data_IF_798848149257
#
_entry.id   IF_798848149257
#
_cell.length_a   1.000
_cell.length_b   1.000
_cell.length_c   1.000
_cell.angle_alpha   90.00
_cell.angle_beta   90.00
_cell.angle_gamma   90.00
#
_symmetry.space_group_name_H-M   'P 1'
#
loop_
_entity.id
_entity.type
_entity.pdbx_description
1 polymer ?
#
# COMPACT_ATOMS: atom_id res chain seq x y z
N UNK A 1 10.97 2.78 -8.86
CA UNK A 1 10.86 4.25 -7.93
C UNK A 1 11.57 4.38 -6.74
N UNK A 2 12.66 4.70 -6.48
CA UNK A 2 13.15 4.91 -5.59
C UNK A 2 13.30 6.21 -5.20
N UNK A 3 12.47 7.54 -6.10
CA UNK A 3 12.28 8.77 -5.66
C UNK A 3 10.56 8.92 -4.94
N UNK A 4 9.60 7.62 -4.91
CA UNK A 4 8.48 7.82 -4.17
C UNK A 4 8.88 7.81 -2.65
N UNK A 5 9.83 6.77 -1.91
CA UNK A 5 10.43 6.43 -0.80
C UNK A 5 11.00 7.83 -0.42
N UNK A 6 12.40 8.12 -1.36
CA UNK A 6 12.83 9.41 -0.64
C UNK A 6 12.23 10.61 -0.87
N UNK A 7 11.26 11.25 -1.33
CA UNK A 7 10.06 12.07 -1.22
C UNK A 7 9.25 12.24 0.29
N UNK A 8 8.74 11.03 0.35
CA UNK A 8 8.17 10.67 1.62
C UNK A 8 9.38 10.58 2.98
N UNK A 9 10.40 10.47 2.77
CA UNK A 9 11.51 10.26 4.06
C UNK A 9 11.40 11.91 3.63
N UNK A 10 11.95 12.66 2.42
CA UNK A 10 12.05 14.10 3.01
C UNK A 10 10.66 14.87 3.73
N UNK A 11 9.53 14.69 3.01
CA UNK A 11 8.51 14.89 3.70
C UNK A 11 8.02 14.73 5.38
N UNK A 12 8.79 13.78 5.56
CA UNK A 12 8.78 13.01 6.73
C UNK A 12 9.45 14.01 8.12
N UNK A 13 10.96 14.15 7.24
CA UNK A 13 12.04 14.55 8.46
C UNK A 13 11.74 16.14 8.35
N UNK A 14 10.59 16.86 7.80
CA UNK A 14 10.48 18.17 7.20
C UNK A 14 8.94 18.03 8.49
N UNK A 15 8.40 17.29 8.45
CA UNK A 15 7.69 17.33 9.87
C UNK A 15 7.68 16.95 11.25
N UNK A 16 8.85 16.06 11.51
CA UNK A 16 9.53 15.88 12.98
C UNK A 16 10.11 17.17 12.89
N UNK A 17 10.82 18.29 12.35
CA UNK A 17 10.80 19.55 12.38
C UNK A 17 10.35 19.77 13.07
N UNK A 18 8.95 19.88 12.07
CA UNK A 18 7.55 20.95 12.80
C UNK A 18 6.85 20.56 14.16
N UNK A 19 7.29 19.23 14.47
CA UNK A 19 6.95 19.00 15.58
C UNK A 19 7.85 19.30 16.68
N UNK A 20 9.02 19.22 16.46
CA UNK A 20 10.46 19.37 17.35
C UNK A 20 10.24 21.37 17.83
N UNK A 21 9.41 21.77 16.50
CA UNK A 21 9.81 23.27 16.47
C UNK A 21 8.43 23.51 17.90
N UNK A 22 7.46 23.32 17.36
CA UNK A 22 6.50 23.64 18.10
C UNK A 22 5.40 22.84 19.01
N UNK A 23 6.06 21.77 19.29
CA UNK A 23 5.54 21.17 20.25
C UNK A 23 6.31 20.81 21.73
N UNK A 24 5.66 20.72 22.89
CA UNK A 24 6.11 19.99 23.94
C UNK A 24 6.88 18.92 24.30
N UNK A 25 7.73 18.29 24.84
CA UNK A 25 8.60 16.99 24.96
C UNK A 25 7.67 15.78 25.31
N UNK A 26 6.87 16.39 26.05
CA UNK A 26 5.41 15.19 26.72
C UNK A 26 4.71 15.45 25.73
N UNK A 27 4.71 15.74 24.41
CA UNK A 27 3.39 15.75 23.55
C UNK A 27 3.95 14.80 22.09
N UNK A 28 5.08 15.60 22.23
CA UNK A 28 5.78 15.09 20.39
C UNK A 28 5.46 13.22 20.15
N UNK A 29 5.52 12.77 21.46
CA UNK A 29 5.02 11.43 20.59
C UNK A 29 4.23 10.89 20.07
N UNK A 30 3.27 11.64 20.89
CA UNK A 30 1.71 10.92 20.26
C UNK A 30 1.84 12.34 18.47
N UNK A 31 2.18 13.38 18.49
CA UNK A 31 2.08 13.90 16.89
C UNK A 31 3.09 13.60 16.03
N UNK A 32 3.90 12.48 16.42
CA UNK A 32 5.00 11.62 15.57
C UNK A 32 4.20 10.12 15.14
N UNK A 33 3.05 9.87 15.68
CA UNK A 33 2.50 8.79 15.54
C UNK A 33 1.58 8.83 13.76
N UNK A 34 1.36 10.33 13.19
CA UNK A 34 1.21 10.31 11.90
C UNK A 34 1.90 10.30 11.47
N UNK A 35 3.06 10.97 11.10
CA UNK A 35 4.22 10.65 10.02
C UNK A 35 4.56 9.79 9.96
N UNK A 36 5.16 8.89 11.62
CA UNK A 36 5.48 7.57 11.34
C UNK A 36 4.47 6.92 10.35
N UNK A 37 3.25 6.15 10.99
CA UNK A 37 2.27 5.72 10.07
C UNK A 37 2.06 5.96 8.42
N UNK A 38 2.56 7.14 7.81
CA UNK A 38 2.43 7.93 6.51
C UNK A 38 3.26 6.82 5.84
N UNK A 39 4.68 7.13 6.43
CA UNK A 39 5.88 6.63 6.17
C UNK A 39 5.93 5.21 5.97
N UNK A 40 5.89 4.36 7.44
CA UNK A 40 5.53 2.77 6.93
C UNK A 40 4.32 2.73 5.67
N UNK A 41 3.55 3.48 5.33
CA UNK A 41 2.60 3.04 5.01
C UNK A 41 2.45 3.20 3.48
N UNK A 42 4.11 4.16 3.10
CA UNK A 42 4.57 4.82 1.47
C UNK A 42 5.36 3.51 1.30
N UNK A 43 5.92 2.88 2.40
CA UNK A 43 7.35 1.80 2.33
C UNK A 43 6.04 0.51 1.68
N UNK A 44 5.07 0.18 1.87
CA UNK A 44 4.22 -0.59 1.73
C UNK A 44 4.02 -0.42 0.16
N UNK A 45 3.60 0.66 -0.16
CA UNK A 45 2.73 1.11 -1.17
C UNK A 45 3.98 0.76 -2.41
N UNK A 46 5.29 1.56 -1.95
CA UNK A 46 6.21 1.22 -2.69
C UNK A 46 6.73 -0.31 -2.82
N UNK A 47 6.37 -1.12 -1.90
CA UNK A 47 6.75 -2.73 -2.15
C UNK A 47 5.89 -3.19 -2.61
N UNK A 48 4.47 -3.04 -3.29
CA UNK A 48 3.81 -3.40 -4.03
C UNK A 48 4.16 -2.68 -5.56
N UNK A 49 4.61 -1.76 -5.71
CA UNK A 49 4.77 -0.67 -6.88
C UNK A 49 5.61 -1.00 -7.80
N UNK A 50 6.75 -2.16 -7.20
CA UNK A 50 8.29 -2.56 -7.72
C UNK A 50 7.65 -4.15 -8.71
N UNK A 51 6.38 -4.57 -8.24
CA UNK A 51 6.03 -5.15 -9.03
C UNK A 51 5.03 -4.57 -10.55
N UNK A 52 5.15 -3.23 -10.49
CA UNK A 52 3.99 -2.93 -11.52
C UNK A 52 5.38 -2.32 -12.80
N UNK A 53 6.49 -2.89 -12.50
CA UNK A 53 7.91 -2.29 -13.65
C UNK A 53 8.27 -4.01 -13.94
N UNK A 54 8.63 -3.70 -14.95
CA UNK A 54 9.93 -4.87 -15.14
C UNK A 54 10.97 -5.29 -14.54
N UNK A 55 11.18 -4.46 -13.25
CA UNK A 55 12.29 -5.05 -12.46
C UNK A 55 12.95 -6.54 -12.25
N UNK A 56 14.04 -7.10 -12.16
CA UNK A 56 14.26 -8.27 -11.60
C UNK A 56 13.90 -8.40 -10.31
N UNK A 57 14.29 -9.72 -9.81
CA UNK A 57 14.18 -10.22 -8.03
C UNK A 57 15.63 -9.15 -7.55
N UNK A 58 16.57 -9.55 -8.34
CA UNK A 58 17.76 -8.46 -7.20
C UNK A 58 18.07 -7.55 -7.81
N UNK A 59 17.25 -6.58 -8.20
CA UNK A 59 16.89 -5.37 -7.97
C UNK A 59 15.79 -5.02 -7.30
N UNK A 60 14.74 -5.80 -7.36
CA UNK A 60 13.88 -5.35 -6.39
C UNK A 60 14.61 -5.42 -4.45
N UNK A 61 15.23 -6.95 -4.71
CA UNK A 61 15.69 -6.89 -3.32
C UNK A 61 16.81 -6.31 -3.24
N UNK A 62 17.48 -5.34 -4.20
CA UNK A 62 18.24 -4.41 -3.51
C UNK A 62 17.89 -3.30 -3.14
N UNK A 63 16.70 -2.91 -3.69
CA UNK A 63 15.85 -1.59 -3.52
C UNK A 63 15.28 -1.76 -2.30
N UNK A 64 14.53 -2.88 -1.66
CA UNK A 64 14.22 -2.74 -0.49
C UNK A 64 15.28 -3.05 0.68
N UNK A 65 16.09 -3.50 0.54
CA UNK A 65 17.32 -3.94 1.16
C UNK A 65 18.10 -1.66 1.56
N UNK A 66 18.03 -0.94 0.62
CA UNK A 66 18.11 0.23 0.61
C UNK A 66 17.46 1.19 1.40
N UNK A 67 15.77 0.66 1.21
CA UNK A 67 15.05 1.70 1.47
C UNK A 67 14.75 1.10 3.26
N UNK A 68 14.78 -0.51 3.63
CA UNK A 68 14.53 -0.45 5.14
C UNK A 68 15.93 -0.51 5.80
N UNK A 69 16.72 -0.13 5.64
CA UNK A 69 18.33 0.25 6.06
C UNK A 69 17.53 1.48 6.47
N UNK A 70 17.23 2.64 5.69
CA UNK A 70 17.06 3.96 5.74
C UNK A 70 16.47 4.45 7.48
N UNK A 71 17.44 5.05 8.29
CA UNK A 71 17.36 5.46 9.89
C UNK A 71 15.78 5.97 9.79
N UNK A 72 15.14 6.63 9.43
CA UNK A 72 13.45 7.11 9.87
C UNK A 72 12.88 5.88 9.02
N UNK A 73 12.71 5.18 8.41
CA UNK A 73 12.39 3.67 8.74
C UNK A 73 12.53 2.91 9.29
N UNK A 74 13.30 2.88 10.33
CA UNK A 74 14.14 1.95 11.36
C UNK A 74 13.26 2.63 12.42
N UNK A 75 13.70 3.95 12.75
CA UNK A 75 13.08 4.85 13.48
C UNK A 75 11.21 4.46 13.64
N UNK A 76 10.80 4.54 12.95
CA UNK A 76 9.29 4.49 12.53
C UNK A 76 8.75 2.97 13.29
N UNK A 77 9.35 1.84 12.97
CA UNK A 77 9.24 0.51 12.81
C UNK A 77 9.30 0.31 14.33
N UNK A 78 10.22 0.76 15.00
CA UNK A 78 10.56 0.64 16.80
C UNK A 78 9.74 1.68 17.54
N UNK A 79 8.91 3.00 17.11
CA UNK A 79 8.15 3.71 17.55
C UNK A 79 6.84 2.83 17.90
N UNK A 80 6.47 2.52 18.99
CA UNK A 80 5.81 1.40 19.52
C UNK A 80 4.25 1.91 19.04
N UNK A 81 4.01 2.77 19.75
CA UNK A 81 2.57 3.35 19.47
C UNK A 81 2.24 3.42 17.85
N UNK A 82 3.32 3.68 17.31
CA UNK A 82 3.33 3.78 15.91
C UNK A 82 3.31 1.84 15.12
N UNK A 83 3.76 0.94 15.91
CA UNK A 83 4.23 -0.13 15.41
C UNK A 83 3.07 -1.35 15.69
N UNK A 84 2.26 -0.45 16.91
CA UNK A 84 0.90 -1.60 17.69
C UNK A 84 -0.31 -0.99 16.01
N UNK A 85 -0.05 -0.36 15.41
CA UNK A 85 -1.41 0.30 14.62
C UNK A 85 -0.55 0.08 13.34
N UNK A 86 0.21 -0.55 12.74
CA UNK A 86 0.45 -1.70 11.73
C UNK A 86 0.28 -2.92 12.19
N UNK A 87 0.50 -3.91 11.05
CA UNK A 87 0.42 -5.39 10.53
C UNK A 87 1.99 -6.03 11.66
N UNK A 88 1.73 -6.32 12.35
CA UNK A 88 3.06 -7.14 13.24
C UNK A 88 3.66 -8.07 12.41
N UNK A 89 3.58 -8.44 11.40
CA UNK A 89 4.13 -9.69 10.46
C UNK A 89 5.35 -8.47 9.39
N UNK A 90 4.88 -7.67 9.16
CA UNK A 90 5.37 -6.13 8.42
C UNK A 90 6.37 -5.44 9.16
N UNK A 91 5.66 -5.23 10.54
CA UNK A 91 6.95 -4.38 11.56
C UNK A 91 7.87 -5.41 11.62
N UNK A 92 7.24 -6.74 11.82
CA UNK A 92 8.56 -7.53 12.79
C UNK A 92 9.93 -7.81 11.10
N UNK A 93 9.37 -8.25 9.57
CA UNK A 93 9.98 -8.00 8.70
C UNK A 93 10.84 -7.18 8.65
N UNK A 94 10.63 -5.51 8.55
CA UNK A 94 11.24 -4.77 8.97
C UNK A 94 12.45 -4.71 9.89
N UNK A 95 11.78 -4.97 10.85
CA UNK A 95 13.28 -4.91 12.29
C UNK A 95 14.24 -5.96 11.50
N UNK A 96 13.43 -7.13 11.37
CA UNK A 96 14.92 -8.14 11.37
C UNK A 96 15.32 -8.70 9.76
N UNK A 97 15.49 -7.50 9.10
CA UNK A 97 15.96 -7.19 7.68
C UNK A 97 15.52 -8.41 6.60
N UNK A 98 13.91 -8.88 7.17
CA UNK A 98 13.69 -9.99 6.20
C UNK A 98 13.18 -9.75 4.45
N UNK A 99 13.71 -9.24 3.87
CA UNK A 99 14.00 -8.89 2.30
C UNK A 99 12.82 -9.75 1.96
N UNK A 100 13.17 -10.97 2.04
CA UNK A 100 12.15 -12.44 0.93
C UNK A 100 10.76 -12.13 1.74
N UNK A 101 10.51 -11.90 2.83
CA UNK A 101 9.06 -11.89 3.27
C UNK A 101 8.79 -10.60 2.75
N UNK A 102 9.56 -9.25 2.52
CA UNK A 102 8.90 -7.92 2.16
C UNK A 102 8.81 -8.16 1.12
N UNK A 103 9.74 -8.85 0.04
CA UNK A 103 9.32 -8.83 -1.29
C UNK A 103 8.06 -10.19 -1.61
N UNK A 104 7.80 -11.36 -0.89
CA UNK A 104 6.92 -11.49 -0.93
C UNK A 104 5.45 -10.67 -0.71
N UNK A 105 5.70 -10.20 0.56
CA UNK A 105 4.37 -9.32 0.70
C UNK A 105 4.04 -8.25 -0.24
N UNK A 106 5.14 -7.48 -0.88
CA UNK A 106 5.02 -6.90 -2.12
C UNK A 106 3.82 -6.89 -3.16
N UNK A 107 4.60 -8.28 -3.52
CA UNK A 107 4.58 -9.25 -4.82
C UNK A 107 2.58 -9.54 -4.57
N UNK A 108 2.27 -10.30 -3.17
CA UNK A 108 0.84 -10.35 -2.84
C UNK A 108 -0.05 -9.34 -3.31
N UNK A 109 0.69 -7.69 -2.80
CA UNK A 109 -0.39 -6.92 -2.96
C UNK A 109 -0.18 -6.66 -3.98
N UNK A 110 0.29 -6.66 -5.05
CA UNK A 110 0.40 -6.59 -6.49
C UNK A 110 -0.83 -7.28 -7.01
N UNK A 111 -0.49 -8.80 -7.00
CA UNK A 111 -1.82 -10.06 -7.46
C UNK A 111 -3.20 -9.30 -6.95
N UNK A 112 -3.22 -9.06 -5.79
CA UNK A 112 -4.53 -8.54 -5.67
C UNK A 112 -5.10 -7.05 -5.68
N UNK A 113 -4.38 -6.37 -6.25
CA UNK A 113 -4.59 -4.53 -6.51
C UNK A 113 -4.95 -5.07 -8.29
N UNK A 114 -4.13 -6.16 -8.76
CA UNK A 114 -3.96 -6.54 -10.13
C UNK A 114 -5.16 -7.32 -10.19
N UNK A 115 -5.91 -8.19 -9.63
CA UNK A 115 -7.24 -8.86 -9.78
C UNK A 115 -8.03 -8.08 -9.72
N UNK A 116 -8.10 -7.28 -8.22
CA UNK A 116 -9.15 -5.92 -7.75
C UNK A 116 -9.71 -5.31 -9.28
N UNK A 117 -8.74 -4.76 -10.05
CA UNK A 117 -8.56 -4.25 -11.33
C UNK A 117 -9.24 -4.75 -12.38
N UNK A 118 -9.45 -5.83 -12.47
CA UNK A 118 -9.70 -7.16 -13.70
C UNK A 118 -11.19 -7.01 -13.25
N UNK A 119 -11.62 -6.95 -12.00
CA UNK A 119 -12.56 -7.27 -11.29
C UNK A 119 -14.28 -6.34 -11.84
N UNK A 120 -13.24 -4.96 -11.49
CA UNK A 120 -13.83 -3.77 -11.70
C UNK A 120 -14.19 -3.56 -13.13
N UNK A 121 -13.32 -3.83 -14.41
CA UNK A 121 -13.42 -3.76 -15.69
C UNK A 121 -14.85 -4.34 -16.06
N UNK A 122 -14.66 -6.15 -15.81
CA UNK A 122 -15.30 -7.06 -15.73
C UNK A 122 -16.60 -6.36 -15.47
N UNK A 123 -17.24 -6.09 -14.26
CA UNK A 123 -18.47 -5.64 -13.53
C UNK A 123 -18.82 -3.66 -14.34
N UNK A 124 -18.21 -3.18 -14.80
CA UNK A 124 -18.17 -2.16 -15.62
C UNK A 124 -18.66 -2.36 -17.26
N UNK A 125 -17.83 -3.57 -17.85
CA UNK A 125 -18.33 -3.90 -19.14
C UNK A 125 -20.15 -4.89 -18.86
N UNK A 126 -20.20 -5.66 -18.03
CA UNK A 126 -21.23 -6.25 -18.17
C UNK A 126 -22.60 -5.39 -17.31
N UNK A 127 -21.96 -4.48 -16.76
CA UNK A 127 -22.80 -3.41 -16.28
C UNK A 127 -23.67 -2.37 -17.31
N UNK A 128 -22.52 -2.05 -18.09
CA UNK A 128 -23.00 -1.58 -19.40
C UNK A 128 -23.85 -2.03 -20.75
N UNK A 129 -23.87 -3.30 -20.62
CA UNK A 129 -24.92 -4.24 -21.79
C UNK A 129 -25.95 -3.82 -21.24
N UNK A 130 -27.16 -2.98 -21.51
CA UNK A 130 -28.47 -3.29 -21.36
C UNK A 130 -28.81 -4.11 -22.38
N UNK A 131 -29.65 -4.91 -21.76
CA UNK A 131 -30.28 -6.08 -22.46
C UNK A 131 -30.83 -5.67 -23.23
N UNK A 132 -30.55 -5.37 -24.74
CA UNK A 132 -31.56 -5.23 -25.95
C UNK A 132 -32.65 -5.94 -26.11
N UNK A 133 -33.95 -5.15 -25.90
CA UNK A 133 -35.43 -5.29 -25.52
C UNK A 133 -35.38 -6.37 -27.01
N UNK A 134 -36.55 -7.48 -26.59
CA UNK A 134 -37.88 -7.76 -27.00
C UNK A 134 -37.44 -8.81 -28.38
N UNK A 135 -38.37 -10.35 -28.06
CA UNK A 135 -38.74 -10.82 -28.86
C UNK A 135 -40.01 -11.59 -28.47
N UNK A 136 -40.77 -10.45 -28.95
CA UNK A 136 -42.64 -10.94 -29.16
C UNK A 136 -42.58 -12.79 -29.71
N UNK A 137 -43.06 -13.43 -28.80
CA UNK A 137 -44.27 -14.42 -29.33
C UNK A 137 -45.53 -14.36 -28.73
N UNK A 138 -46.23 -13.78 -29.02
CA UNK A 138 -47.82 -14.11 -29.18
C UNK A 138 -48.00 -15.95 -29.09
N UNK A 139 -49.07 -16.32 -28.08
CA UNK A 139 -49.85 -17.03 -28.14
C UNK A 139 -51.19 -17.07 -27.27
N UNK A 140 -52.34 -16.79 -28.51
CA UNK A 140 -53.68 -17.09 -28.61
C UNK A 140 -54.09 -18.26 -27.72
N UNK A 141 -55.37 -18.01 -27.30
CA UNK A 141 -56.47 -19.08 -27.26
C UNK A 141 -56.44 -19.28 -25.19
N UNK A 142 -57.71 -19.75 -24.72
CA UNK A 142 -59.49 -19.44 -25.75
C UNK A 142 -59.98 -19.48 -24.24
N UNK A 143 -61.13 -18.76 -23.92
CA UNK A 143 -62.36 -18.60 -23.38
C UNK A 143 -62.51 -20.03 -22.81
N UNK A 144 -63.17 -19.39 -21.16
CA UNK A 144 -64.29 -19.67 -20.79
C UNK A 144 -64.57 -19.06 -19.43
#
# INVERSE_FOLDING_TARGET
MPELLQDAVAGYQIQQSIIEQYFAINERDQHCVGSNLMLLNTLRTYLRKMFEGGLSREERLASIKEMCQHPEVIDCVNHEPTARLCRIDFVEAVRRLDYDFLEKEGRRQYIRSWLRSRTIFVASVVGSIKPFSNFSKKKEKVTS
#
